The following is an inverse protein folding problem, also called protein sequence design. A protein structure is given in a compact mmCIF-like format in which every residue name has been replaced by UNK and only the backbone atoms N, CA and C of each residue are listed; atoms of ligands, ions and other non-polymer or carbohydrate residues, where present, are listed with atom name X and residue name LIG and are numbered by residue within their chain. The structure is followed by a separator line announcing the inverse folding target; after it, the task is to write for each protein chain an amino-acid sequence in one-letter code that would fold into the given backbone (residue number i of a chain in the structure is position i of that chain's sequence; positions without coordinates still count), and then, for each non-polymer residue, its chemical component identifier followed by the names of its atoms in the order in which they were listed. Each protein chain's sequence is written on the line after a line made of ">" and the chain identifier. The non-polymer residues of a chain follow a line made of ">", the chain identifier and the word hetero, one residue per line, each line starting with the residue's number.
data_IF_720542757006
#
_entry.id   IF_720542757006
#
_cell.length_a   1.000
_cell.length_b   1.000
_cell.length_c   1.000
_cell.angle_alpha   90.00
_cell.angle_beta   90.00
_cell.angle_gamma   90.00
#
_symmetry.space_group_name_H-M   'P 1'
#
loop_
_entity.id
_entity.type
_entity.pdbx_description
1 polymer ?
#
# COMPACT_ATOMS: atom_id res chain seq x y z
N UNK A 1 -22.85 61.22 -36.64
CA UNK A 1 -23.08 60.65 -35.04
C UNK A 1 -23.58 58.89 -35.26
N UNK A 2 -22.26 58.10 -36.10
CA UNK A 2 -22.96 56.60 -36.37
C UNK A 2 -21.10 55.93 -35.66
N UNK A 3 -20.60 56.63 -35.12
CA UNK A 3 -19.30 55.62 -34.62
C UNK A 3 -20.02 54.97 -32.72
N UNK A 4 -20.58 55.63 -32.35
CA UNK A 4 -20.58 55.54 -30.97
C UNK A 4 -21.61 53.82 -30.70
N UNK A 5 -22.84 54.43 -31.94
CA UNK A 5 -23.33 52.79 -31.85
C UNK A 5 -22.95 51.34 -32.31
N UNK A 6 -21.99 51.16 -33.17
CA UNK A 6 -21.22 49.98 -33.25
C UNK A 6 -20.36 49.96 -32.31
N UNK A 7 -19.43 50.37 -31.44
CA UNK A 7 -18.96 50.37 -30.06
C UNK A 7 -19.59 50.09 -28.95
N UNK A 8 -20.75 50.27 -28.90
CA UNK A 8 -21.85 50.02 -27.70
C UNK A 8 -22.51 48.25 -28.38
N UNK A 9 -22.68 47.95 -29.41
CA UNK A 9 -23.17 47.07 -30.28
C UNK A 9 -21.92 45.63 -30.12
N UNK A 10 -20.93 46.13 -29.98
CA UNK A 10 -19.82 45.15 -29.85
C UNK A 10 -19.38 44.80 -28.52
N UNK A 11 -19.52 45.95 -27.74
CA UNK A 11 -19.10 45.66 -26.24
C UNK A 11 -20.62 44.97 -25.61
N UNK A 12 -22.26 44.78 -26.36
CA UNK A 12 -23.05 43.98 -25.85
C UNK A 12 -22.79 42.92 -26.54
N UNK A 13 -22.28 42.39 -27.44
CA UNK A 13 -21.95 41.00 -27.80
C UNK A 13 -20.68 40.21 -27.13
N UNK A 14 -19.72 40.93 -27.16
CA UNK A 14 -18.81 40.51 -25.58
C UNK A 14 -18.68 40.63 -24.68
N UNK A 15 -20.10 41.36 -24.07
CA UNK A 15 -20.55 41.16 -22.83
C UNK A 15 -21.50 40.08 -22.59
N UNK A 16 -22.47 39.63 -23.43
CA UNK A 16 -23.26 38.37 -23.98
C UNK A 16 -22.13 37.17 -24.68
N UNK A 17 -21.35 37.26 -24.42
CA UNK A 17 -20.16 36.22 -24.85
C UNK A 17 -19.48 35.73 -23.74
N UNK A 18 -19.30 36.52 -22.88
CA UNK A 18 -18.93 36.52 -21.43
C UNK A 18 -20.02 35.86 -20.25
N UNK A 19 -21.28 36.23 -20.73
CA UNK A 19 -22.76 35.44 -19.99
C UNK A 19 -22.44 34.02 -19.98
N UNK A 20 -21.57 33.24 -21.35
CA UNK A 20 -21.76 31.94 -21.73
C UNK A 20 -20.41 31.26 -21.07
N UNK A 21 -19.60 32.27 -21.03
CA UNK A 21 -18.37 31.80 -20.03
C UNK A 21 -18.28 31.72 -18.40
N UNK A 22 -19.44 31.59 -18.21
CA UNK A 22 -20.28 31.69 -16.56
C UNK A 22 -18.91 30.56 -15.58
N UNK A 23 -18.58 30.07 -16.02
CA UNK A 23 -17.48 28.99 -15.26
C UNK A 23 -15.65 28.90 -16.06
N UNK A 24 -15.01 29.83 -16.07
CA UNK A 24 -13.88 29.84 -16.79
C UNK A 24 -12.99 28.96 -16.69
N UNK A 25 -13.41 28.06 -15.62
CA UNK A 25 -12.38 27.08 -15.37
C UNK A 25 -12.56 25.61 -15.52
N UNK A 26 -13.50 25.63 -16.48
CA UNK A 26 -14.09 24.51 -17.54
C UNK A 26 -13.47 24.27 -18.87
N UNK A 27 -12.69 25.44 -19.47
CA UNK A 27 -11.82 25.73 -20.87
C UNK A 27 -10.34 24.82 -20.50
N UNK A 28 -9.76 24.88 -19.17
CA UNK A 28 -8.23 24.26 -19.23
C UNK A 28 -8.36 24.05 -17.68
N UNK A 29 -7.59 22.52 -17.62
CA UNK A 29 -7.28 21.90 -16.51
C UNK A 29 -8.68 20.60 -16.07
N UNK A 30 -8.32 20.13 -14.81
CA UNK A 30 -8.91 18.90 -14.33
C UNK A 30 -10.25 18.49 -14.81
N UNK A 31 -10.92 20.03 -14.55
CA UNK A 31 -12.12 20.03 -14.56
C UNK A 31 -13.01 20.24 -16.49
N UNK A 32 -12.14 20.48 -17.16
CA UNK A 32 -12.40 20.42 -18.18
C UNK A 32 -12.58 18.97 -18.92
N UNK A 33 -11.52 18.18 -18.43
CA UNK A 33 -11.39 16.95 -18.84
C UNK A 33 -12.82 15.78 -19.01
N UNK A 34 -13.01 15.29 -20.08
CA UNK A 34 -14.38 14.30 -20.26
C UNK A 34 -14.81 13.35 -19.24
N UNK A 35 -13.15 12.88 -18.64
CA UNK A 35 -13.38 11.97 -17.88
C UNK A 35 -13.58 12.41 -16.19
N UNK A 36 -13.55 13.67 -16.07
CA UNK A 36 -13.29 14.03 -14.45
C UNK A 36 -15.20 14.37 -14.07
N UNK A 37 -15.45 13.77 -12.94
CA UNK A 37 -16.43 13.47 -11.96
C UNK A 37 -16.58 14.57 -10.83
N UNK A 38 -17.64 15.04 -10.72
CA UNK A 38 -17.67 15.96 -8.98
C UNK A 38 -17.49 14.82 -8.44
N UNK A 39 -17.45 14.93 -6.93
CA UNK A 39 -16.83 14.28 -5.81
C UNK A 39 -17.99 13.89 -5.21
N UNK A 40 -19.35 15.03 -5.24
CA UNK A 40 -20.26 14.75 -4.03
C UNK A 40 -21.51 13.98 -5.11
N UNK A 41 -21.29 13.15 -4.69
CA UNK A 41 -22.71 12.26 -5.15
C UNK A 41 -23.84 12.66 -4.47
N UNK A 42 -24.85 12.23 -5.58
CA UNK A 42 -26.29 12.35 -4.98
C UNK A 42 -26.95 11.52 -3.73
N UNK A 43 -27.28 12.22 -3.11
CA UNK A 43 -28.32 11.68 -1.53
C UNK A 43 -28.43 10.34 -1.93
N UNK A 44 -29.59 10.10 -3.40
CA UNK A 44 -30.28 8.68 -3.67
C UNK A 44 -29.26 7.99 -4.19
N UNK A 45 -27.83 8.58 -5.21
CA UNK A 45 -27.07 7.36 -5.09
C UNK A 45 -26.20 6.96 -4.35
N UNK A 46 -25.70 7.27 -3.50
CA UNK A 46 -24.60 6.63 -2.39
C UNK A 46 -25.36 6.32 -1.49
N UNK A 47 -25.35 4.93 -0.57
CA UNK A 47 -25.69 4.66 0.15
C UNK A 47 -27.30 3.99 0.75
N UNK A 48 -28.28 4.62 -0.62
CA UNK A 48 -29.42 3.80 -0.88
C UNK A 48 -30.10 3.21 0.63
N UNK A 49 -29.64 2.72 1.27
CA UNK A 49 -29.63 1.81 2.08
C UNK A 49 -28.80 2.07 3.02
N UNK A 50 -29.50 1.69 4.41
CA UNK A 50 -28.97 2.20 5.78
C UNK A 50 -28.07 0.52 5.76
N UNK A 51 -27.09 0.52 6.29
CA UNK A 51 -25.87 -1.07 6.76
C UNK A 51 -26.67 -1.42 7.70
N UNK A 52 -27.25 -0.92 8.21
CA UNK A 52 -28.10 -2.34 9.11
C UNK A 52 -29.14 -2.32 8.72
N UNK A 53 -29.22 -2.13 7.88
CA UNK A 53 -30.85 -2.80 6.71
C UNK A 53 -30.69 -3.34 5.40
N UNK A 54 -30.28 -4.56 5.79
CA UNK A 54 -29.84 -5.30 4.73
C UNK A 54 -30.95 -5.58 3.68
N UNK A 55 -31.28 -6.11 2.93
CA UNK A 55 -32.39 -6.71 1.96
C UNK A 55 -31.41 -8.15 1.59
N UNK A 56 -31.14 -8.25 1.73
CA UNK A 56 -30.46 -9.77 1.39
C UNK A 56 -29.68 -10.50 2.70
N UNK A 57 -30.14 -11.87 3.49
CA UNK A 57 -29.69 -12.51 4.54
C UNK A 57 -28.16 -12.47 4.24
N UNK A 58 -27.20 -12.68 4.52
CA UNK A 58 -25.81 -12.43 4.16
C UNK A 58 -25.55 -13.91 4.59
N UNK A 59 -25.10 -15.00 4.39
CA UNK A 59 -24.25 -16.40 4.71
C UNK A 59 -23.19 -16.31 4.53
N UNK A 60 -22.27 -16.04 5.78
CA UNK A 60 -20.58 -16.18 5.69
C UNK A 60 -20.11 -17.23 5.98
N UNK A 61 -19.92 -18.09 4.94
CA UNK A 61 -18.83 -19.77 5.04
C UNK A 61 -18.04 -19.30 5.99
N UNK A 62 -18.14 -20.04 6.94
CA UNK A 62 -16.53 -20.12 7.70
C UNK A 62 -15.68 -21.25 7.80
N UNK A 63 -15.90 -22.48 7.16
CA UNK A 63 -15.64 -23.55 6.89
C UNK A 63 -15.73 -24.26 5.64
N UNK A 64 -14.83 -24.58 5.06
CA UNK A 64 -14.94 -25.46 3.99
C UNK A 64 -15.29 -26.87 4.24
N UNK A 65 -16.01 -27.17 3.05
CA UNK A 65 -17.54 -27.78 3.26
C UNK A 65 -16.90 -29.54 3.33
N UNK A 66 -15.34 -29.76 2.99
CA UNK A 66 -14.67 -31.33 3.09
C UNK A 66 -14.69 -31.28 4.74
N UNK A 67 -14.76 -30.18 5.54
CA UNK A 67 -13.66 -30.46 6.98
C UNK A 67 -15.13 -29.96 7.65
N UNK A 68 -16.17 -30.15 7.17
CA UNK A 68 -17.48 -29.90 7.67
C UNK A 68 -17.92 -31.25 8.66
N UNK A 69 -17.86 -32.29 7.62
CA UNK A 69 -18.22 -33.53 8.23
C UNK A 69 -16.59 -34.67 8.85
N UNK A 70 -15.47 -34.60 7.69
CA UNK A 70 -14.72 -35.02 8.01
C UNK A 70 -14.42 -34.00 9.07
N UNK A 71 -13.87 -34.04 10.51
CA UNK A 71 -13.65 -32.99 11.86
C UNK A 71 -12.36 -33.75 11.82
N UNK A 72 -11.91 -34.57 11.22
CA UNK A 72 -10.21 -35.10 11.87
C UNK A 72 -9.08 -33.70 12.23
N UNK A 73 -8.80 -33.80 13.33
CA UNK A 73 -8.23 -32.53 13.59
C UNK A 73 -6.31 -32.48 13.22
N UNK A 74 -6.21 -33.94 13.53
CA UNK A 74 -4.17 -33.75 13.11
C UNK A 74 -3.55 -33.90 12.24
N UNK A 75 -4.64 -34.28 11.04
CA UNK A 75 -4.43 -34.01 9.67
C UNK A 75 -4.43 -32.60 9.42
N UNK A 76 -5.00 -31.75 9.65
CA UNK A 76 -5.23 -30.27 9.46
C UNK A 76 -4.45 -29.44 10.57
N UNK A 77 -3.93 -29.75 11.32
CA UNK A 77 -3.07 -28.84 12.37
C UNK A 77 -1.88 -28.50 12.08
N UNK A 78 -1.68 -27.33 10.87
CA UNK A 78 -0.43 -27.09 10.55
C UNK A 78 0.68 -26.69 11.78
N UNK A 79 0.13 -26.09 13.11
CA UNK A 79 0.60 -25.33 13.92
C UNK A 79 1.52 -26.22 14.71
N UNK A 80 1.84 -27.59 15.29
CA UNK A 80 2.24 -28.52 15.52
C UNK A 80 2.56 -29.74 14.37
N UNK A 81 2.48 -29.79 13.28
CA UNK A 81 2.78 -30.40 12.11
C UNK A 81 3.56 -29.94 11.47
N UNK A 82 5.02 -29.44 12.11
CA UNK A 82 6.26 -28.85 12.24
C UNK A 82 6.97 -30.05 12.34
N UNK A 83 8.45 -30.31 11.42
CA UNK A 83 9.66 -30.80 11.46
C UNK A 83 10.02 -30.58 12.90
N UNK A 84 10.62 -31.74 13.85
CA UNK A 84 11.49 -31.68 14.84
C UNK A 84 12.37 -30.84 14.75
N UNK A 85 12.86 -30.12 16.02
CA UNK A 85 13.95 -29.42 15.49
C UNK A 85 15.27 -30.20 15.94
N UNK A 86 16.15 -30.19 14.91
CA UNK A 86 17.37 -30.85 14.63
C UNK A 86 18.54 -30.37 15.15
N UNK A 87 19.49 -30.42 16.06
CA UNK A 87 20.37 -29.54 16.43
C UNK A 87 22.02 -30.49 16.44
N UNK A 88 22.72 -29.93 15.61
CA UNK A 88 23.73 -30.84 14.96
C UNK A 88 25.18 -30.37 15.94
N UNK A 89 26.13 -30.52 16.37
CA UNK A 89 27.24 -30.00 17.02
C UNK A 89 28.29 -30.60 15.72
N UNK A 90 29.14 -29.20 15.39
CA UNK A 90 30.04 -29.13 14.28
C UNK A 90 31.24 -29.08 14.85
N UNK A 91 32.20 -29.72 15.13
CA UNK A 91 33.74 -29.87 15.57
C UNK A 91 34.53 -29.15 14.50
N UNK A 92 35.41 -28.90 14.27
CA UNK A 92 36.65 -28.38 13.74
C UNK A 92 37.53 -29.12 12.63
N UNK A 93 37.26 -30.24 12.99
CA UNK A 93 37.71 -31.58 12.10
C UNK A 93 36.60 -31.59 10.90
N UNK A 94 35.16 -31.80 10.94
CA UNK A 94 34.08 -31.88 10.41
C UNK A 94 33.90 -30.34 9.19
N UNK A 95 34.50 -29.13 9.92
CA UNK A 95 34.63 -27.43 9.53
C UNK A 95 35.62 -27.82 8.41
N UNK A 96 36.76 -28.59 8.16
CA UNK A 96 38.08 -28.52 7.66
C UNK A 96 37.78 -29.48 6.63
N UNK A 97 37.22 -30.66 6.58
CA UNK A 97 36.51 -31.71 5.89
C UNK A 97 35.69 -30.81 4.72
N UNK A 98 34.48 -30.10 5.37
CA UNK A 98 33.42 -29.40 4.23
C UNK A 98 34.22 -28.25 3.73
N UNK A 99 34.96 -27.74 4.51
CA UNK A 99 36.42 -26.69 3.34
C UNK A 99 36.99 -27.44 2.36
N UNK A 100 36.95 -28.44 2.76
CA UNK A 100 38.06 -29.12 1.52
C UNK A 100 37.14 -30.08 0.43
N UNK A 101 35.94 -29.97 0.97
CA UNK A 101 35.08 -30.67 -0.09
C UNK A 101 34.43 -29.77 -1.06
N UNK A 102 33.95 -28.40 -0.19
CA UNK A 102 33.06 -27.21 -0.95
C UNK A 102 34.16 -26.87 -2.35
N UNK A 103 33.78 -26.62 -3.52
CA UNK A 103 33.58 -26.02 -4.43
C UNK A 103 32.81 -25.37 -5.00
N UNK A 104 33.00 -23.52 -5.58
CA UNK A 104 32.00 -22.77 -6.02
C UNK A 104 32.13 -22.63 -7.43
N UNK A 105 30.88 -22.81 -8.08
CA UNK A 105 30.46 -22.58 -9.09
C UNK A 105 29.86 -21.41 -9.31
N UNK A 106 29.09 -20.90 -10.33
CA UNK A 106 28.73 -19.70 -10.63
C UNK A 106 26.83 -19.91 -10.36
N UNK A 107 26.52 -20.72 -10.19
CA UNK A 107 25.01 -21.30 -9.68
C UNK A 107 24.80 -21.28 -8.04
N UNK A 108 26.09 -21.20 -7.54
CA UNK A 108 26.64 -21.08 -5.98
C UNK A 108 26.23 -19.79 -5.34
N UNK A 109 26.29 -19.14 -6.07
CA UNK A 109 25.95 -17.27 -5.48
C UNK A 109 24.81 -16.80 -5.63
N UNK A 110 24.53 -16.76 -4.15
CA UNK A 110 23.03 -16.00 -3.77
C UNK A 110 22.83 -14.97 -5.44
N UNK A 111 21.32 -15.29 -5.74
CA UNK A 111 20.67 -14.63 -6.94
C UNK A 111 20.40 -13.22 -6.14
N UNK A 112 21.22 -12.16 -7.23
CA UNK A 112 21.01 -10.89 -6.97
C UNK A 112 19.50 -10.63 -7.48
N UNK A 113 18.75 -9.45 -6.73
CA UNK A 113 17.76 -9.04 -6.45
C UNK A 113 17.29 -7.93 -7.60
N UNK A 114 18.11 -7.86 -8.80
CA UNK A 114 18.26 -6.64 -9.39
C UNK A 114 16.79 -6.04 -9.85
N UNK A 115 16.84 -4.99 -9.71
CA UNK A 115 16.00 -3.94 -9.35
C UNK A 115 15.84 -3.43 -11.41
N UNK A 116 14.79 -3.53 -11.98
CA UNK A 116 15.10 -2.98 -13.64
C UNK A 116 15.03 -2.28 -13.59
N UNK A 117 15.68 -1.25 -14.60
CA UNK A 117 15.75 0.11 -15.08
C UNK A 117 14.22 0.31 -15.57
N UNK A 118 13.44 0.87 -14.35
CA UNK A 118 12.03 1.77 -14.81
C UNK A 118 12.02 2.33 -15.67
N UNK A 119 11.28 2.62 -16.78
CA UNK A 119 10.98 3.86 -18.07
C UNK A 119 9.63 4.59 -16.92
N UNK A 120 9.61 5.56 -16.41
CA UNK A 120 7.97 5.87 -16.11
C UNK A 120 6.99 6.64 -17.41
N UNK A 121 6.09 5.72 -17.37
CA UNK A 121 5.60 5.92 -18.24
C UNK A 121 3.67 6.22 -17.64
N UNK A 122 3.33 7.54 -17.48
CA UNK A 122 2.06 8.01 -16.82
C UNK A 122 1.03 7.14 -17.08
N UNK A 123 0.58 6.55 -17.98
CA UNK A 123 -0.30 5.65 -18.69
C UNK A 123 -0.42 4.49 -19.36
N UNK A 124 0.89 4.09 -19.52
CA UNK A 124 1.47 3.08 -20.13
C UNK A 124 0.63 1.78 -20.28
N UNK A 125 0.06 1.49 -18.50
CA UNK A 125 -0.39 0.39 -17.87
C UNK A 125 -2.18 0.22 -17.88
N UNK A 126 -2.36 -0.28 -18.70
CA UNK A 126 -4.14 -0.51 -18.84
C UNK A 126 -4.76 0.86 -19.19
N UNK A 127 -3.91 1.52 -20.08
CA UNK A 127 -4.36 3.35 -19.93
C UNK A 127 -4.74 4.21 -18.91
N UNK A 128 -4.13 3.87 -17.94
CA UNK A 128 -4.13 4.34 -16.76
C UNK A 128 -5.47 4.24 -15.45
N UNK A 129 -5.86 3.83 -15.83
CA UNK A 129 -7.65 3.47 -15.32
C UNK A 129 -7.56 2.88 -13.86
N UNK A 130 -6.42 1.29 -13.69
CA UNK A 130 -5.81 0.66 -12.73
C UNK A 130 -5.27 1.62 -11.77
N UNK A 131 -4.27 2.33 -11.66
CA UNK A 131 -3.10 2.93 -11.23
C UNK A 131 -3.45 3.95 -10.25
N UNK A 132 -4.33 4.39 -10.49
CA UNK A 132 -4.96 5.62 -8.97
C UNK A 132 -5.73 5.40 -8.34
N UNK A 133 -6.19 3.87 -7.82
CA UNK A 133 -7.00 3.56 -7.14
C UNK A 133 -6.08 2.89 -5.79
N UNK A 134 -4.64 3.21 -6.15
CA UNK A 134 -3.41 2.51 -5.27
C UNK A 134 -2.74 3.49 -4.15
N UNK A 135 -2.36 3.61 -3.06
CA UNK A 135 -1.77 4.24 -1.86
C UNK A 135 -1.29 5.59 -2.62
N UNK A 136 -0.96 6.05 -3.46
CA UNK A 136 -0.82 7.40 -4.00
C UNK A 136 -1.76 8.00 -3.84
N UNK A 137 -2.83 7.68 -4.70
CA UNK A 137 -4.25 8.87 -4.27
C UNK A 137 -4.27 9.23 -3.18
N UNK A 138 -4.13 8.86 -2.05
CA UNK A 138 -4.54 8.80 -0.49
C UNK A 138 -3.77 9.87 0.24
N UNK A 139 -2.38 10.11 -0.45
CA UNK A 139 -1.49 11.21 -0.01
C UNK A 139 -1.92 12.44 -0.34
N UNK A 140 -2.46 12.47 -1.74
CA UNK A 140 -3.10 13.95 -2.37
C UNK A 140 -4.25 14.15 -1.44
N UNK A 141 -4.96 13.80 -1.35
CA UNK A 141 -6.42 13.86 -0.87
C UNK A 141 -5.99 13.84 0.56
N UNK A 142 -5.35 13.71 1.98
CA UNK A 142 -5.17 14.08 2.54
C UNK A 142 -4.29 15.49 3.08
N UNK A 143 -3.83 16.16 1.35
CA UNK A 143 -2.80 17.16 1.66
C UNK A 143 -3.72 18.41 1.09
N UNK A 144 -5.19 17.95 0.66
CA UNK A 144 -6.11 19.12 0.83
C UNK A 144 -7.21 19.14 0.86
N UNK A 145 -7.33 18.25 2.16
CA UNK A 145 -7.77 18.52 3.42
C UNK A 145 -7.12 19.38 4.22
N UNK A 146 -6.22 19.21 4.59
CA UNK A 146 -5.05 20.15 6.03
C UNK A 146 -4.49 21.39 4.80
N UNK A 147 -4.76 21.49 3.93
CA UNK A 147 -4.48 23.17 3.02
C UNK A 147 -2.28 22.72 3.08
N UNK A 148 -1.98 22.03 3.29
CA UNK A 148 -0.63 21.57 2.89
C UNK A 148 0.10 21.74 1.35
N UNK A 149 1.08 22.16 1.21
CA UNK A 149 1.85 21.73 0.17
C UNK A 149 2.33 20.89 -0.21
N UNK A 150 2.03 20.34 -1.43
CA UNK A 150 2.69 18.40 -1.56
C UNK A 150 3.85 18.45 -1.04
N UNK A 151 4.43 19.21 -1.32
CA UNK A 151 6.43 19.14 -1.27
C UNK A 151 6.81 19.11 0.35
N UNK A 152 5.57 19.64 1.02
CA UNK A 152 6.22 19.95 2.53
C UNK A 152 5.65 18.73 3.36
N UNK A 153 4.76 18.19 2.83
CA UNK A 153 3.97 16.77 3.68
C UNK A 153 5.09 15.38 3.25
N UNK A 154 5.79 15.48 1.73
CA UNK A 154 6.90 14.46 1.52
C UNK A 154 7.99 14.69 2.51
N UNK A 155 8.51 15.48 2.50
CA UNK A 155 9.34 16.29 3.92
C UNK A 155 9.07 15.88 5.20
N UNK A 156 7.63 16.02 5.37
CA UNK A 156 7.41 16.16 7.09
C UNK A 156 6.91 14.31 7.19
N UNK A 157 6.53 13.61 6.20
CA UNK A 157 6.72 11.86 6.01
C UNK A 157 7.88 11.46 6.23
N UNK A 158 8.64 12.19 5.60
CA UNK A 158 10.37 11.81 5.79
C UNK A 158 11.16 11.98 6.86
N UNK A 159 10.50 12.63 7.64
CA UNK A 159 10.89 13.31 8.92
C UNK A 159 10.53 12.55 10.20
N UNK A 160 9.18 12.58 9.60
CA UNK A 160 8.79 11.49 10.79
C UNK A 160 8.95 10.50 11.03
N UNK A 161 9.13 9.57 11.72
CA UNK A 161 9.51 8.38 12.11
C UNK A 161 8.50 7.42 12.16
N UNK A 162 7.49 7.51 11.68
CA UNK A 162 6.47 6.48 11.14
C UNK A 162 6.68 5.59 10.37
N UNK A 163 7.22 5.82 9.71
CA UNK A 163 7.51 4.92 8.39
C UNK A 163 9.13 4.03 8.86
N UNK A 164 9.93 4.24 10.43
CA UNK A 164 10.32 3.76 10.78
C UNK A 164 10.12 2.49 11.72
N UNK A 165 8.82 2.96 12.11
CA UNK A 165 8.25 2.18 13.44
C UNK A 165 8.16 0.83 12.92
N UNK A 166 7.17 0.89 11.57
CA UNK A 166 6.91 -0.95 11.06
C UNK A 166 8.70 -1.49 10.57
N UNK A 167 9.06 -0.74 10.19
CA UNK A 167 11.06 -1.02 9.92
C UNK A 167 11.22 -1.76 10.97
N UNK A 168 11.57 -0.96 12.09
CA UNK A 168 11.74 -0.99 13.70
C UNK A 168 11.28 -2.39 14.13
N UNK A 169 9.76 -2.92 13.87
CA UNK A 169 8.67 -3.25 14.85
C UNK A 169 8.99 -4.94 13.84
N UNK A 170 9.10 -4.92 12.50
CA UNK A 170 9.63 -5.88 11.57
C UNK A 170 11.30 -6.33 12.51
N UNK A 171 11.63 -5.49 12.38
CA UNK A 171 13.55 -5.62 12.89
C UNK A 171 13.68 -6.10 14.18
N UNK A 172 12.92 -5.79 15.29
CA UNK A 172 12.42 -6.15 16.32
C UNK A 172 12.43 -7.18 16.75
N UNK A 173 11.05 -7.65 16.06
CA UNK A 173 10.41 -8.99 15.75
C UNK A 173 11.49 -10.06 15.60
N UNK A 174 12.34 -9.54 14.36
CA UNK A 174 13.40 -10.42 13.41
C UNK A 174 14.54 -10.62 14.87
N UNK A 175 14.91 -9.31 15.45
CA UNK A 175 15.72 -9.15 16.10
C UNK A 175 15.09 -10.08 17.63
N UNK A 176 13.93 -10.03 18.02
CA UNK A 176 13.67 -11.13 19.27
C UNK A 176 13.44 -12.36 19.23
N UNK A 177 13.43 -12.74 17.78
CA UNK A 177 13.56 -14.19 17.01
C UNK A 177 15.07 -14.51 16.99
N UNK A 178 15.92 -13.61 16.83
CA UNK A 178 17.28 -14.41 17.04
C UNK A 178 18.19 -13.71 18.33
N UNK A 179 17.56 -13.23 19.45
CA UNK A 179 18.35 -12.69 20.57
C UNK A 179 17.03 -13.06 22.03
N UNK A 180 16.72 -13.93 21.90
CA UNK A 180 16.75 -14.93 23.41
C UNK A 180 18.08 -15.00 23.59
N UNK A 181 18.72 -13.89 24.32
CA UNK A 181 19.69 -14.32 25.25
C UNK A 181 19.53 -15.43 26.02
N UNK A 182 20.26 -16.81 26.50
CA UNK A 182 20.36 -17.52 27.33
C UNK A 182 20.19 -16.58 28.43
N UNK A 183 19.15 -17.13 29.45
CA UNK A 183 19.57 -16.57 30.66
C UNK A 183 20.53 -17.04 31.44
N UNK A 184 21.69 -16.18 31.83
CA UNK A 184 22.49 -15.97 32.79
C UNK A 184 22.16 -17.76 33.36
N UNK A 185 22.79 -18.57 33.95
CA UNK A 185 22.63 -19.68 35.42
C UNK A 185 23.20 -18.74 36.00
N UNK A 186 22.70 -18.50 36.99
CA UNK A 186 23.12 -18.02 38.47
C UNK A 186 23.78 -19.45 39.21
N UNK A 187 25.06 -19.05 39.21
CA UNK A 187 25.85 -20.42 40.25
C UNK A 187 24.83 -20.30 41.35
N UNK A 188 24.81 -21.78 41.63
CA UNK A 188 23.85 -22.34 42.73
C UNK A 188 25.08 -22.44 44.30
N UNK A 189 25.33 -21.19 44.26
CA UNK A 189 26.13 -20.42 46.08
C UNK A 189 25.22 -19.19 46.42
N UNK A 190 24.04 -18.81 46.08
CA UNK A 190 23.58 -17.89 46.28
C UNK A 190 22.10 -18.11 46.92
N UNK A 191 21.63 -19.60 47.21
CA UNK A 191 20.47 -20.23 47.79
C UNK A 191 20.60 -21.15 48.41
N UNK A 192 21.32 -21.27 49.44
CA UNK A 192 20.77 -21.79 51.02
C UNK A 192 21.84 -21.41 52.12
#
# INVERSE_FOLDING_TARGET
>A
MAASAASSATKSLIQSLKRFFKKPWEITGPCADPEYKNAVPGALEYRVFCPATVKAKACIPNSDPETVYDIKYYSRDQRRNRPPIRRTILKKADVEKIMKEKSFDVSDFPKVYLTAKVEEDYNARGGGRTAMQGAEGAIWDLGSVFGFHPRLMLDFFKDNHWLQSDRAIRSEAVKNVVSKRPMRILDEEELI
#
